data_IF_351353048299
#
_entry.id   IF_351353048299
#
_cell.length_a   1.000
_cell.length_b   1.000
_cell.length_c   1.000
_cell.angle_alpha   90.00
_cell.angle_beta   90.00
_cell.angle_gamma   90.00
#
_symmetry.space_group_name_H-M   'P 1'
#
loop_
_entity.id
_entity.type
_entity.pdbx_description
1 polymer ?
#
# COMPACT_ATOMS: atom_id res chain seq x y z
N UNK A 1 -19.13 11.39 -17.21
CA UNK A 1 -18.99 10.35 -16.15
C UNK A 1 -18.73 12.14 -15.15
N UNK A 2 -19.35 12.23 -13.53
CA UNK A 2 -19.05 12.80 -13.02
C UNK A 2 -17.80 12.07 -12.26
N UNK A 3 -16.87 12.43 -12.19
CA UNK A 3 -15.15 11.72 -11.67
C UNK A 3 -14.88 12.47 -10.22
N UNK A 4 -14.47 11.50 -9.42
CA UNK A 4 -14.20 11.87 -7.80
C UNK A 4 -12.66 11.18 -7.67
N UNK A 5 -11.70 12.40 -7.65
CA UNK A 5 -10.83 11.71 -7.06
C UNK A 5 -10.40 12.03 -5.67
N UNK A 6 -10.18 11.73 -4.76
CA UNK A 6 -10.15 12.26 -3.06
C UNK A 6 -9.25 12.02 -2.58
N UNK A 7 -8.10 12.52 -3.57
CA UNK A 7 -6.35 12.95 -3.44
C UNK A 7 -6.23 14.35 -2.87
N UNK A 8 -5.08 14.79 -2.20
CA UNK A 8 -4.57 16.18 -2.20
C UNK A 8 -3.97 16.43 -3.33
N UNK A 9 -4.07 17.75 -3.77
CA UNK A 9 -3.34 18.76 -4.84
C UNK A 9 -2.12 18.43 -5.07
N UNK A 10 -1.73 18.29 -3.76
CA UNK A 10 -0.08 18.63 -3.17
C UNK A 10 0.42 17.08 -3.81
N UNK A 11 -0.21 16.12 -3.97
CA UNK A 11 0.55 14.76 -4.56
C UNK A 11 0.21 14.29 -6.17
N UNK A 12 1.12 13.17 -6.45
CA UNK A 12 1.12 13.26 -8.22
C UNK A 12 -0.22 12.92 -7.96
N UNK A 13 -1.18 12.07 -7.53
CA UNK A 13 -2.67 11.57 -7.64
C UNK A 13 -3.54 12.82 -8.08
N UNK A 14 -3.46 14.10 -7.17
CA UNK A 14 -4.05 15.13 -7.50
C UNK A 14 -3.51 15.66 -9.05
N UNK A 15 -2.47 15.96 -9.12
CA UNK A 15 -2.20 16.44 -10.12
C UNK A 15 -2.49 15.90 -11.67
N UNK A 16 -2.06 14.79 -11.86
CA UNK A 16 -2.58 13.47 -12.98
C UNK A 16 -4.12 13.14 -12.74
N UNK A 17 -4.46 13.03 -11.66
CA UNK A 17 -5.88 12.46 -11.41
C UNK A 17 -6.95 13.50 -11.21
N UNK A 18 -6.94 15.02 -10.91
CA UNK A 18 -7.72 15.77 -10.27
C UNK A 18 -7.75 16.26 -11.45
N UNK A 19 -6.31 17.07 -11.52
CA UNK A 19 -6.50 18.04 -12.40
C UNK A 19 -6.74 17.65 -14.43
N UNK A 20 -5.05 17.08 -14.31
CA UNK A 20 -4.44 16.78 -15.66
C UNK A 20 -5.42 16.54 -16.66
N UNK A 21 -5.84 14.49 -15.69
CA UNK A 21 -6.09 13.59 -16.99
C UNK A 21 -7.70 14.06 -17.49
N UNK A 22 -8.81 14.44 -16.28
CA UNK A 22 -9.79 14.63 -16.06
C UNK A 22 -10.10 15.86 -17.04
N UNK A 23 -9.60 16.45 -16.93
CA UNK A 23 -10.13 17.98 -17.61
C UNK A 23 -9.10 17.68 -19.11
N UNK A 24 -8.05 16.75 -19.06
CA UNK A 24 -7.31 17.31 -20.81
C UNK A 24 -8.77 15.72 -21.90
N UNK A 25 -9.40 15.21 -20.65
CA UNK A 25 -10.37 14.77 -21.61
C UNK A 25 -12.04 15.06 -21.69
N UNK A 26 -12.07 16.25 -21.16
CA UNK A 26 -13.70 17.03 -21.13
C UNK A 26 -14.36 16.66 -20.17
N UNK A 27 -13.97 15.57 -18.92
CA UNK A 27 -14.22 15.35 -17.98
C UNK A 27 -14.96 15.88 -16.45
N UNK A 28 -16.10 16.02 -16.17
CA UNK A 28 -16.64 16.45 -14.71
C UNK A 28 -15.50 15.92 -13.56
N UNK A 29 -14.64 16.89 -12.91
CA UNK A 29 -13.58 16.67 -11.58
C UNK A 29 -14.32 16.88 -10.44
N UNK A 30 -14.45 16.28 -9.27
CA UNK A 30 -15.11 16.72 -8.41
C UNK A 30 -13.61 17.29 -7.16
N UNK A 31 -13.85 18.16 -7.02
CA UNK A 31 -12.33 18.65 -5.90
C UNK A 31 -13.17 18.88 -4.60
N UNK A 32 -12.90 17.96 -3.61
CA UNK A 32 -12.86 18.36 -2.26
C UNK A 32 -12.08 18.83 -1.35
N UNK A 33 -12.80 20.10 -0.37
CA UNK A 33 -11.70 20.43 0.61
C UNK A 33 -11.58 19.88 1.82
N UNK A 34 -13.02 19.29 2.22
CA UNK A 34 -13.02 18.35 3.63
C UNK A 34 -11.96 17.06 3.66
N UNK A 35 -12.70 16.51 4.90
CA UNK A 35 -12.04 15.13 5.43
C UNK A 35 -13.91 14.49 6.66
N UNK A 36 -13.70 13.39 6.81
CA UNK A 36 -15.20 13.04 7.74
C UNK A 36 -14.75 13.61 8.86
N UNK A 37 -15.55 14.35 9.80
CA UNK A 37 -15.23 14.74 10.97
C UNK A 37 -16.09 13.95 11.67
N UNK A 38 -16.27 14.08 13.04
CA UNK A 38 -17.27 13.61 14.11
C UNK A 38 -18.67 14.08 14.22
N UNK A 39 -18.98 15.23 13.49
CA UNK A 39 -20.10 15.97 12.95
C UNK A 39 -20.86 15.52 11.94
N UNK A 40 -19.88 14.64 10.84
CA UNK A 40 -20.45 14.32 9.86
C UNK A 40 -19.70 13.28 9.06
N UNK A 41 -19.60 11.83 9.73
CA UNK A 41 -18.49 11.06 8.98
C UNK A 41 -19.29 10.12 8.06
N UNK A 42 -20.45 10.35 7.08
CA UNK A 42 -20.71 10.16 6.46
C UNK A 42 -20.61 11.18 5.04
N UNK A 43 -19.88 12.34 5.35
CA UNK A 43 -19.68 13.50 4.23
C UNK A 43 -19.57 12.97 3.27
N UNK A 44 -18.72 11.81 2.55
CA UNK A 44 -18.21 11.49 1.55
C UNK A 44 -19.61 10.79 0.73
N UNK A 45 -20.32 10.27 1.28
CA UNK A 45 -21.41 9.46 1.16
C UNK A 45 -22.43 10.72 0.17
N UNK A 46 -22.51 11.42 1.12
CA UNK A 46 -23.15 12.77 1.08
C UNK A 46 -22.90 13.44 -0.38
N UNK A 47 -21.70 13.54 -0.34
CA UNK A 47 -21.54 14.01 -1.52
C UNK A 47 -21.33 13.13 -3.10
N UNK A 48 -21.16 12.00 -2.90
CA UNK A 48 -21.48 10.74 -4.08
C UNK A 48 -22.89 10.82 -4.27
N UNK A 49 -24.19 10.88 -3.34
CA UNK A 49 -25.38 11.32 -3.84
C UNK A 49 -25.94 12.50 -4.27
N UNK A 50 -25.43 13.59 -3.44
CA UNK A 50 -25.74 14.73 -4.23
C UNK A 50 -24.95 14.89 -5.53
N UNK A 51 -23.94 14.84 -6.17
CA UNK A 51 -23.52 15.12 -6.96
C UNK A 51 -23.20 13.94 -8.31
N UNK A 52 -24.05 12.86 -8.02
CA UNK A 52 -24.60 11.94 -8.69
C UNK A 52 -23.28 11.21 -9.54
N UNK A 53 -22.00 10.60 -8.62
CA UNK A 53 -20.55 10.45 -8.65
C UNK A 53 -20.70 9.61 -9.32
N UNK A 54 -20.01 9.10 -10.55
CA UNK A 54 -20.16 8.02 -11.39
C UNK A 54 -18.52 7.01 -11.16
N UNK A 55 -17.76 7.57 -10.92
CA UNK A 55 -16.37 7.22 -10.77
C UNK A 55 -15.73 7.96 -9.39
N UNK A 56 -15.47 6.92 -8.31
CA UNK A 56 -14.66 7.09 -6.76
C UNK A 56 -13.28 6.50 -7.03
N UNK A 57 -12.32 7.28 -6.88
CA UNK A 57 -11.19 6.93 -6.82
C UNK A 57 -10.55 7.29 -4.88
N UNK A 58 -10.40 6.94 -4.75
CA UNK A 58 -9.40 7.23 -3.11
C UNK A 58 -8.13 5.99 -2.30
N UNK A 59 -7.72 6.35 -1.54
CA UNK A 59 -6.71 5.16 -0.65
C UNK A 59 -7.25 4.41 -0.05
N UNK A 60 -6.61 3.59 -0.08
CA UNK A 60 -6.97 2.22 1.08
C UNK A 60 -6.91 3.11 2.37
N UNK A 61 -6.24 3.64 2.69
CA UNK A 61 -6.26 4.24 4.31
C UNK A 61 -7.44 4.96 4.76
N UNK A 62 -8.21 5.33 3.61
CA UNK A 62 -9.66 6.28 3.67
C UNK A 62 -10.55 4.76 4.24
N UNK A 63 -10.43 3.85 2.77
CA UNK A 63 -11.03 2.55 2.71
C UNK A 63 -10.89 2.48 4.14
N UNK A 64 -10.20 1.94 5.25
CA UNK A 64 -9.79 1.54 6.17
C UNK A 64 -10.40 2.29 7.10
N UNK A 65 -10.40 3.30 7.27
CA UNK A 65 -11.24 4.69 8.04
C UNK A 65 -12.81 4.23 7.68
N UNK A 66 -13.34 4.33 6.10
CA UNK A 66 -15.08 3.95 5.94
C UNK A 66 -15.33 2.93 6.73
N UNK A 67 -14.20 1.34 6.92
CA UNK A 67 -14.68 0.65 7.80
C UNK A 67 -14.96 0.52 9.00
N UNK A 68 -14.26 1.07 9.97
CA UNK A 68 -13.73 1.36 10.99
C UNK A 68 -15.00 2.27 11.54
N UNK A 69 -15.75 3.30 10.20
CA UNK A 69 -16.15 3.94 10.99
C UNK A 69 -17.96 3.57 10.78
N UNK A 70 -17.86 2.52 9.86
CA UNK A 70 -19.25 1.66 9.82
C UNK A 70 -20.16 1.75 8.64
N UNK A 71 -20.71 0.29 8.19
CA UNK A 71 -21.31 0.68 6.89
C UNK A 71 -22.45 1.12 6.74
N UNK A 72 -23.20 1.60 8.11
CA UNK A 72 -24.61 2.21 8.28
C UNK A 72 -24.50 3.33 7.79
N UNK A 73 -22.97 4.62 7.63
CA UNK A 73 -23.10 5.26 6.81
C UNK A 73 -23.20 5.30 5.59
N UNK A 74 -22.17 4.53 4.64
CA UNK A 74 -22.64 4.34 2.94
C UNK A 74 -24.04 3.80 2.94
N UNK A 75 -24.64 2.83 4.26
CA UNK A 75 -26.11 2.10 3.68
C UNK A 75 -27.31 2.81 3.44
N UNK A 76 -27.19 4.39 4.06
CA UNK A 76 -28.37 5.03 4.50
C UNK A 76 -27.98 6.88 3.16
N UNK A 77 -27.33 6.11 2.41
CA UNK A 77 -27.26 7.08 1.56
C UNK A 77 -27.57 6.68 -0.51
N UNK A 78 -27.99 6.56 -1.21
CA UNK A 78 -28.21 6.69 -2.51
C UNK A 78 -26.62 6.81 -3.56
N UNK A 79 -25.32 5.33 -3.73
CA UNK A 79 -25.15 4.74 -4.17
C UNK A 79 -24.31 4.55 -5.18
N UNK A 80 -26.29 4.16 -6.03
CA UNK A 80 -26.04 3.90 -7.53
C UNK A 80 -25.89 4.50 -8.61
N UNK A 81 -25.42 6.11 -8.87
CA UNK A 81 -24.52 5.94 -9.47
C UNK A 81 -23.46 5.84 -10.12
N UNK A 82 -22.60 5.13 -8.85
CA UNK A 82 -21.48 4.40 -9.21
C UNK A 82 -21.66 3.62 -10.39
N UNK A 83 -20.47 3.07 -11.30
CA UNK A 83 -19.98 2.76 -12.08
C UNK A 83 -19.02 2.03 -12.02
N UNK A 84 -17.72 2.60 -11.62
CA UNK A 84 -16.18 1.87 -11.14
C UNK A 84 -16.00 2.95 -10.15
N UNK A 85 -15.30 1.81 -9.43
CA UNK A 85 -14.05 2.06 -8.01
C UNK A 85 -12.62 2.31 -8.50
N UNK A 86 -11.88 2.83 -7.58
CA UNK A 86 -10.45 2.72 -8.01
C UNK A 86 -9.60 3.04 -6.62
N UNK A 87 -8.72 2.25 -6.56
CA UNK A 87 -7.75 2.87 -5.61
C UNK A 87 -6.56 2.88 -5.58
N UNK A 88 -5.07 3.26 -4.72
CA UNK A 88 -4.34 4.14 -4.92
C UNK A 88 -3.56 4.51 -3.80
N UNK A 89 -2.60 4.53 -4.17
CA UNK A 89 -0.83 4.74 -3.27
C UNK A 89 -0.54 4.19 -2.48
N UNK A 90 -1.13 2.95 -1.72
CA UNK A 90 -0.60 1.80 -1.37
C UNK A 90 -1.39 0.46 -1.71
N UNK A 91 -0.35 -0.30 -0.83
CA UNK A 91 -1.69 -1.81 -1.38
C UNK A 91 -2.55 -1.94 -0.51
N UNK A 92 -3.61 -2.69 -1.32
CA UNK A 92 -5.24 -2.98 -0.59
C UNK A 92 -4.88 -4.47 -0.15
N UNK A 93 -5.29 -4.45 1.25
CA UNK A 93 -5.31 -5.65 1.60
C UNK A 93 -6.97 -6.13 1.40
N UNK A 94 -6.93 -7.56 0.90
CA UNK A 94 -8.03 -8.91 0.10
C UNK A 94 -9.52 -8.16 1.32
N UNK A 95 -9.51 -8.50 2.45
CA UNK A 95 -10.40 -7.99 3.34
C UNK A 95 -11.43 -6.16 3.33
N UNK A 96 -10.17 -5.29 2.87
CA UNK A 96 -10.74 -4.01 2.72
C UNK A 96 -11.11 -3.68 0.98
N UNK A 97 -10.16 -4.61 0.42
CA UNK A 97 -11.00 -4.79 -0.90
C UNK A 97 -12.44 -5.28 -1.32
N UNK A 98 -12.49 -6.10 -0.69
CA UNK A 98 -14.04 -7.35 -0.80
C UNK A 98 -14.78 -6.28 0.26
N UNK A 99 -14.51 -5.86 1.39
CA UNK A 99 -15.38 -4.77 2.07
C UNK A 99 -16.33 -3.53 0.90
N UNK A 100 -14.76 -2.76 0.11
CA UNK A 100 -14.91 -1.84 -0.64
C UNK A 100 -16.06 -2.45 -1.79
N UNK A 101 -15.71 -3.40 -2.43
CA UNK A 101 -16.54 -3.88 -3.43
C UNK A 101 -17.72 -4.22 -3.05
N UNK A 102 -18.09 -4.62 -2.33
CA UNK A 102 -19.76 -5.16 -1.36
C UNK A 102 -20.25 -4.26 -0.87
N UNK A 103 -19.89 -2.83 -0.19
CA UNK A 103 -20.65 -1.95 0.56
C UNK A 103 -20.53 -0.65 -0.32
N UNK A 104 -19.55 -0.21 -0.89
CA UNK A 104 -19.83 1.27 -1.81
C UNK A 104 -19.77 0.56 -3.11
N UNK A 105 -19.34 -0.32 -3.76
CA UNK A 105 -19.58 -0.89 -5.23
C UNK A 105 -20.80 -1.61 -5.45
N UNK A 106 -21.50 -1.97 -3.98
CA UNK A 106 -22.84 -3.01 -4.40
C UNK A 106 -23.01 -4.34 -5.41
N UNK A 107 -21.55 -4.97 -5.04
CA UNK A 107 -20.95 -6.01 -5.79
C UNK A 107 -21.09 -5.68 -7.07
N UNK A 108 -21.21 -4.72 -7.46
CA UNK A 108 -21.75 -4.25 -9.35
C UNK A 108 -20.23 -3.40 -9.65
N UNK A 109 -19.98 -2.72 -8.95
CA UNK A 109 -18.93 -1.89 -9.86
C UNK A 109 -17.48 -2.46 -9.70
N UNK A 110 -16.83 -2.64 -10.64
CA UNK A 110 -15.25 -3.05 -10.67
C UNK A 110 -14.32 -2.19 -9.97
N UNK A 111 -13.34 -2.93 -9.33
CA UNK A 111 -12.34 -2.27 -8.65
C UNK A 111 -11.02 -2.26 -9.42
N UNK A 112 -10.80 -0.78 -9.76
CA UNK A 112 -9.31 -1.05 -10.55
C UNK A 112 -7.90 -0.60 -8.99
N UNK A 113 -7.59 -1.90 -8.87
CA UNK A 113 -6.50 -1.27 -8.15
C UNK A 113 -5.18 -0.69 -8.55
N UNK A 114 -4.78 0.49 -8.98
CA UNK A 114 -3.89 1.20 -9.56
C UNK A 114 -2.33 1.38 -9.05
N UNK A 115 -1.44 0.51 -9.41
CA UNK A 115 -0.16 0.94 -8.94
C UNK A 115 0.67 2.00 -9.79
N UNK A 116 1.33 2.68 -9.17
CA UNK A 116 2.58 3.64 -9.95
C UNK A 116 2.73 4.63 -8.68
N UNK A 117 3.75 5.37 -9.32
CA UNK A 117 4.55 6.65 -8.45
C UNK A 117 4.50 8.04 -8.96
N UNK A 118 5.40 9.08 -8.17
CA UNK A 118 5.26 10.11 -8.44
C UNK A 118 6.07 10.40 -10.11
N UNK A 119 7.17 9.39 -9.96
CA UNK A 119 8.29 9.39 -11.10
C UNK A 119 7.84 8.98 -12.32
N UNK A 120 6.87 7.65 -12.40
CA UNK A 120 6.02 7.42 -13.10
C UNK A 120 5.25 8.43 -14.09
N UNK A 121 4.23 9.12 -13.41
CA UNK A 121 3.54 10.64 -13.87
C UNK A 121 2.07 10.06 -14.35
N UNK A 122 2.04 8.76 -14.02
CA UNK A 122 0.44 7.97 -14.55
C UNK A 122 0.53 6.82 -14.29
N UNK A 123 -0.41 6.04 -13.86
CA UNK A 123 -1.01 4.41 -13.92
C UNK A 123 -0.24 3.37 -15.17
N UNK A 124 0.74 2.58 -13.91
CA UNK A 124 1.39 1.69 -14.41
C UNK A 124 1.12 0.58 -14.77
N UNK A 125 0.22 -0.18 -13.60
CA UNK A 125 0.19 -1.39 -13.15
C UNK A 125 -1.30 -1.53 -13.06
N UNK A 126 -2.53 -1.60 -13.62
CA UNK A 126 -3.82 -2.03 -13.10
C UNK A 126 -5.18 -2.73 -14.34
N UNK A 127 -6.17 -2.89 -13.89
CA UNK A 127 -6.96 -3.47 -14.19
C UNK A 127 -7.88 -2.15 -15.47
N UNK A 128 -7.90 -3.11 -16.47
CA UNK A 128 -9.02 -2.29 -17.61
C UNK A 128 -10.51 -2.81 -17.24
N UNK A 129 -11.12 -1.65 -16.99
CA UNK A 129 -12.40 -2.27 -16.84
C UNK A 129 -13.16 -2.59 -17.70
N UNK A 130 -13.51 -3.79 -17.59
CA UNK A 130 -14.33 -4.92 -18.61
C UNK A 130 -13.45 -5.53 -20.07
N UNK A 131 -12.13 -5.65 -19.53
CA UNK A 131 -11.25 -6.42 -19.76
C UNK A 131 -10.59 -7.41 -19.19
N UNK A 132 -10.25 -6.93 -18.19
CA UNK A 132 -9.17 -7.93 -17.08
C UNK A 132 -10.06 -8.22 -15.97
N UNK A 133 -10.27 -9.72 -15.45
CA UNK A 133 -11.06 -9.99 -13.88
C UNK A 133 -9.79 -9.48 -13.02
N UNK A 134 -10.34 -8.92 -12.03
CA UNK A 134 -9.29 -8.62 -10.89
C UNK A 134 -9.44 -9.91 -9.39
N UNK A 135 -8.19 -9.53 -9.02
CA UNK A 135 -7.79 -10.43 -7.58
C UNK A 135 -7.44 -9.31 -6.79
N UNK A 136 -8.40 -9.68 -5.51
CA UNK A 136 -7.98 -8.86 -4.28
C UNK A 136 -6.77 -8.68 -3.94
N UNK A 137 -6.55 -7.19 -4.18
CA UNK A 137 -4.97 -7.10 -3.80
C UNK A 137 -3.84 -6.96 -4.99
N UNK A 138 -4.69 -7.57 -6.26
CA UNK A 138 -3.43 -7.77 -7.43
C UNK A 138 -3.50 -5.91 -7.78
N UNK A 139 -2.76 -5.50 -8.50
CA UNK A 139 -2.69 -4.63 -9.23
C UNK A 139 -3.12 -4.96 -10.79
N UNK A 140 -3.03 -6.57 -10.97
CA UNK A 140 -2.95 -7.11 -12.64
C UNK A 140 -2.17 -7.19 -13.44
N UNK A 141 -2.66 -6.48 -14.58
CA UNK A 141 -1.51 -6.73 -15.63
C UNK A 141 -0.35 -5.01 -16.16
N UNK A 142 0.16 -5.11 -16.70
CA UNK A 142 0.65 -3.29 -17.39
C UNK A 142 -0.43 -3.05 -17.64
N UNK A 143 -0.98 -1.29 -17.64
CA UNK A 143 -1.24 -0.80 -19.13
C UNK A 143 -0.43 -0.70 -20.07
N UNK A 144 -1.15 -0.61 -21.38
CA UNK A 144 -0.65 -0.75 -22.72
C UNK A 144 0.42 0.27 -22.70
N UNK A 145 1.87 0.00 -23.20
CA UNK A 145 2.76 0.47 -23.64
C UNK A 145 3.84 0.24 -22.41
N UNK A 146 3.41 -0.55 -21.11
CA UNK A 146 4.29 -0.33 -20.03
C UNK A 146 4.82 -1.71 -20.09
N UNK A 147 6.06 -1.81 -20.15
CA UNK A 147 6.43 -3.36 -19.85
C UNK A 147 7.22 -3.43 -18.53
N UNK A 148 6.95 -3.97 -17.71
CA UNK A 148 7.20 -4.31 -16.40
C UNK A 148 7.71 -5.79 -15.99
N UNK A 149 8.85 -6.07 -15.22
CA UNK A 149 9.54 -7.27 -14.40
C UNK A 149 9.93 -7.09 -13.76
N UNK A 150 10.02 -8.08 -13.23
CA UNK A 150 10.29 -8.76 -11.91
C UNK A 150 11.55 -9.29 -11.89
N UNK A 151 12.64 -8.72 -11.24
CA UNK A 151 14.17 -9.35 -11.15
C UNK A 151 14.96 -9.45 -10.00
N UNK A 152 16.00 -10.01 -9.80
CA UNK A 152 17.32 -9.93 -8.54
C UNK A 152 17.87 -8.92 -8.80
N UNK A 153 18.68 -8.63 -7.56
CA UNK A 153 19.64 -7.84 -7.26
C UNK A 153 20.70 -7.31 -8.89
N UNK A 154 20.79 -9.14 -9.62
CA UNK A 154 21.53 -8.69 -10.64
C UNK A 154 21.23 -8.74 -11.88
N UNK A 155 19.84 -8.34 -11.26
CA UNK A 155 19.04 -8.36 -12.77
C UNK A 155 18.50 -9.51 -13.85
N UNK A 156 18.12 -10.56 -13.08
CA UNK A 156 18.32 -12.31 -13.52
C UNK A 156 15.71 -11.96 -13.49
N UNK A 157 15.24 -12.31 -14.66
CA UNK A 157 14.16 -12.24 -14.11
C UNK A 157 13.55 -13.39 -12.81
N UNK A 158 13.15 -13.12 -11.72
CA UNK A 158 12.45 -13.91 -10.88
C UNK A 158 11.55 -14.82 -11.29
N UNK A 159 11.47 -16.35 -10.85
CA UNK A 159 10.73 -16.93 -11.02
C UNK A 159 9.20 -17.00 -10.87
N UNK A 160 8.02 -17.57 -11.50
CA UNK A 160 6.34 -17.43 -11.04
C UNK A 160 6.54 -17.39 -9.09
N UNK A 161 5.51 -16.71 -9.03
CA UNK A 161 5.22 -16.06 -7.61
C UNK A 161 6.45 -16.04 -6.38
N UNK A 162 7.91 -16.14 -7.49
CA UNK A 162 8.94 -15.83 -6.88
C UNK A 162 8.84 -14.01 -6.45
N UNK A 163 9.36 -13.66 -5.48
CA UNK A 163 8.85 -11.88 -4.94
C UNK A 163 10.68 -11.50 -5.34
N UNK A 164 10.77 -10.27 -5.78
CA UNK A 164 11.55 -9.76 -6.78
C UNK A 164 11.90 -8.28 -6.65
N UNK A 165 12.36 -7.02 -7.26
CA UNK A 165 12.63 -6.22 -7.38
C UNK A 165 11.69 -5.39 -8.95
N UNK A 166 10.83 -4.88 -9.07
CA UNK A 166 9.84 -4.36 -9.90
C UNK A 166 10.75 -3.26 -10.79
N UNK A 167 11.16 -3.94 -11.97
CA UNK A 167 11.69 -2.66 -12.71
C UNK A 167 10.97 -2.29 -14.06
N UNK A 168 10.88 -1.50 -15.27
CA UNK A 168 10.59 -1.07 -16.37
C UNK A 168 11.47 -1.19 -17.03
N UNK A 169 11.13 -2.09 -18.33
CA UNK A 169 12.08 -2.08 -19.52
C UNK A 169 12.30 -1.27 -20.18
N UNK A 170 11.14 -0.32 -20.83
CA UNK A 170 11.69 1.01 -21.67
C UNK A 170 10.70 1.99 -20.70
N UNK A 171 11.35 3.29 -20.95
CA UNK A 171 11.13 4.54 -21.08
C UNK A 171 9.39 4.45 -21.10
N UNK A 172 8.75 5.44 -20.67
CA UNK A 172 7.20 5.89 -21.04
C UNK A 172 6.63 7.31 -21.40
N UNK A 173 5.64 7.41 -21.86
CA UNK A 173 5.77 9.16 -22.36
C UNK A 173 5.48 9.86 -20.82
N UNK A 174 5.06 9.42 -19.69
CA UNK A 174 4.60 10.19 -18.64
C UNK A 174 5.92 9.85 -17.53
N UNK A 175 7.04 9.44 -18.19
CA UNK A 175 8.13 9.33 -17.21
C UNK A 175 8.80 10.50 -16.55
N UNK A 176 9.13 10.76 -15.41
CA UNK A 176 9.92 12.22 -14.73
C UNK A 176 11.05 12.02 -15.88
N UNK A 177 11.99 13.04 -15.90
CA UNK A 177 12.70 13.51 -16.98
C UNK A 177 14.12 13.71 -16.02
N UNK A 178 14.06 13.69 -14.42
CA UNK A 178 15.40 14.27 -13.81
C UNK A 178 14.99 14.43 -12.58
N UNK A 179 15.62 14.71 -11.57
CA UNK A 179 15.41 15.83 -10.10
C UNK A 179 16.10 17.06 -10.25
N UNK A 180 15.21 17.76 -10.03
CA UNK A 180 15.69 19.25 -10.59
C UNK A 180 16.60 19.76 -9.40
N UNK A 181 17.55 20.06 -9.89
CA UNK A 181 19.07 20.85 -8.95
C UNK A 181 20.04 19.58 -9.14
N UNK A 182 19.43 18.13 -9.07
CA UNK A 182 20.43 17.37 -9.47
C UNK A 182 19.99 16.13 -9.98
N UNK A 183 21.01 16.22 -10.81
CA UNK A 183 20.83 14.90 -12.07
C UNK A 183 21.36 13.96 -11.87
N UNK A 184 22.27 13.61 -10.82
CA UNK A 184 23.59 12.57 -10.81
C UNK A 184 22.21 11.72 -9.98
N UNK A 185 21.65 12.56 -8.87
CA UNK A 185 20.58 11.46 -7.60
C UNK A 185 19.35 10.46 -8.68
N UNK A 186 18.93 11.63 -10.24
CA UNK A 186 18.20 10.51 -11.17
C UNK A 186 18.53 9.49 -11.70
N UNK A 187 20.01 9.54 -12.05
CA UNK A 187 20.58 8.63 -12.49
C UNK A 187 20.90 7.59 -11.31
N UNK A 188 21.52 7.75 -10.14
CA UNK A 188 21.59 6.51 -9.22
C UNK A 188 20.81 5.88 -8.72
N UNK A 189 19.72 6.82 -8.15
CA UNK A 189 18.10 6.48 -7.93
C UNK A 189 17.41 5.61 -8.91
N UNK A 190 17.65 5.16 -9.92
CA UNK A 190 16.18 4.74 -11.15
C UNK A 190 17.00 4.33 -11.63
N UNK A 191 18.68 4.52 -12.31
CA UNK A 191 18.95 3.44 -13.40
C UNK A 191 20.19 3.02 -12.61
N UNK A 192 20.61 2.99 -11.73
CA UNK A 192 21.88 2.26 -11.47
C UNK A 192 21.91 1.28 -10.46
N UNK A 193 21.02 1.30 -9.88
CA UNK A 193 20.18 0.23 -8.66
C UNK A 193 20.39 -1.20 -9.06
N UNK A 194 19.78 -1.69 -10.42
CA UNK A 194 19.89 -2.82 -11.20
C UNK A 194 21.14 -2.46 -11.56
N UNK A 195 22.25 -3.74 -12.04
CA UNK A 195 23.14 -3.65 -12.49
C UNK A 195 22.37 -3.59 -14.07
N UNK A 196 23.16 -3.25 -15.01
CA UNK A 196 22.90 -3.38 -16.49
C UNK A 196 22.86 -4.75 -17.29
N UNK A 197 22.16 -4.93 -17.79
CA UNK A 197 22.76 -6.53 -18.82
C UNK A 197 22.82 -6.26 -19.93
N UNK A 198 23.50 -6.85 -20.63
CA UNK A 198 23.97 -6.39 -21.92
C UNK A 198 23.98 -5.10 -22.51
N UNK A 199 24.59 -3.88 -21.63
CA UNK A 199 24.62 -2.65 -21.68
C UNK A 199 22.73 -2.27 -21.67
N UNK A 200 21.88 -2.50 -21.33
CA UNK A 200 20.77 -2.40 -21.71
C UNK A 200 20.56 -1.89 -19.81
N UNK A 201 19.95 -0.22 -20.08
CA UNK A 201 19.75 0.01 -18.77
C UNK A 201 17.79 -0.30 -18.10
N UNK A 202 17.91 -0.46 -16.74
CA UNK A 202 16.33 -0.78 -16.41
C UNK A 202 15.85 0.63 -15.60
N UNK A 203 14.19 1.00 -15.30
CA UNK A 203 14.01 1.52 -14.64
C UNK A 203 13.84 0.66 -13.44
N UNK A 204 14.27 1.38 -12.01
CA UNK A 204 13.78 0.34 -10.93
C UNK A 204 13.21 1.48 -10.06
N UNK A 205 11.93 0.75 -9.74
CA UNK A 205 10.92 1.58 -9.45
C UNK A 205 10.72 1.68 -7.88
N UNK A 206 12.03 0.70 -7.35
CA UNK A 206 12.33 0.76 -5.52
C UNK A 206 10.58 -0.02 -4.93
N UNK A 207 10.25 -1.09 -5.77
CA UNK A 207 8.73 -1.70 -5.23
C UNK A 207 9.47 -2.87 -5.47
N UNK A 208 9.23 -3.94 -4.48
CA UNK A 208 8.96 -5.63 -4.07
C UNK A 208 7.82 -6.01 -4.98
N UNK A 209 7.66 -6.86 -5.47
CA UNK A 209 6.87 -7.06 -6.80
C UNK A 209 6.90 -8.94 -6.63
N UNK A 210 5.98 -9.42 -6.79
CA UNK A 210 5.47 -11.08 -7.75
C UNK A 210 4.84 -10.84 -8.80
N UNK A 211 4.73 -11.95 -9.71
CA UNK A 211 3.88 -12.57 -10.46
C UNK A 211 3.34 -13.46 -10.56
N UNK A 212 2.39 -13.92 -10.86
CA UNK A 212 2.30 -15.15 -9.82
C UNK A 212 1.84 -15.67 -11.75
N UNK A 213 1.23 -17.01 -11.84
CA UNK A 213 0.36 -17.80 -13.23
C UNK A 213 0.29 -17.29 -13.46
N UNK A 214 -0.91 -16.31 -13.93
CA UNK A 214 -1.69 -15.70 -14.72
C UNK A 214 -0.85 -14.51 -15.36
N UNK A 215 0.11 -13.66 -14.38
CA UNK A 215 0.96 -12.75 -14.87
C UNK A 215 0.52 -12.13 -14.14
N UNK A 216 -0.78 -11.56 -13.05
CA UNK A 216 -0.80 -10.70 -12.33
C UNK A 216 -0.15 -10.38 -11.38
N UNK A 217 0.32 -8.88 -11.24
CA UNK A 217 1.56 -8.46 -10.77
C UNK A 217 1.47 -8.01 -9.35
N UNK A 218 1.47 -8.37 -8.03
CA UNK A 218 1.31 -8.38 -6.85
C UNK A 218 2.49 -7.17 -5.81
N UNK A 219 2.23 -6.19 -5.63
CA UNK A 219 3.02 -4.95 -5.19
C UNK A 219 3.21 -5.32 -3.89
N UNK A 220 4.08 -5.74 -2.91
CA UNK A 220 4.47 -5.80 -1.90
C UNK A 220 4.75 -4.83 -1.48
N UNK A 221 5.51 -3.77 -1.58
CA UNK A 221 5.11 -2.48 -0.87
C UNK A 221 7.05 -1.98 -1.44
N UNK A 222 7.36 -0.97 -0.71
CA UNK A 222 9.27 -0.34 -1.30
C UNK A 222 9.71 -1.96 -0.82
N UNK A 223 10.80 -2.11 -1.84
CA UNK A 223 12.26 -2.85 -1.13
C UNK A 223 12.63 -2.58 0.50
N UNK A 224 12.66 -1.02 0.54
CA UNK A 224 13.59 -0.74 1.87
C UNK A 224 12.57 -1.62 3.28
N UNK A 225 11.32 -1.45 3.02
CA UNK A 225 9.91 -2.35 4.33
C UNK A 225 10.01 -3.93 3.51
N UNK A 226 10.94 -4.62 2.25
CA UNK A 226 10.71 -5.93 2.61
C UNK A 226 11.48 -6.40 3.30
N UNK A 227 11.36 -7.34 3.95
CA UNK A 227 12.34 -8.45 4.65
C UNK A 227 12.61 -9.72 4.00
N UNK A 228 14.32 -9.85 3.88
CA UNK A 228 14.96 -11.25 3.68
C UNK A 228 15.08 -11.90 4.54
N UNK A 229 14.27 -13.18 4.85
CA UNK A 229 14.00 -14.24 5.79
C UNK A 229 14.86 -15.39 5.03
N UNK A 230 15.96 -16.08 5.47
CA UNK A 230 16.78 -17.27 5.24
C UNK A 230 16.76 -16.95 3.03
N UNK A 231 16.72 -15.98 2.65
CA UNK A 231 16.94 -15.65 1.37
C UNK A 231 15.37 -15.98 0.64
N UNK A 232 14.40 -15.63 1.31
CA UNK A 232 12.58 -15.66 1.08
C UNK A 232 12.49 -14.11 1.17
N UNK A 233 12.30 -13.37 0.57
CA UNK A 233 11.74 -11.74 0.36
C UNK A 233 10.23 -11.91 0.68
N UNK A 234 10.24 -11.48 1.73
CA UNK A 234 8.65 -11.63 2.29
C UNK A 234 8.34 -9.84 2.22
N UNK A 235 6.95 -9.34 1.76
CA UNK A 235 6.25 -8.46 1.84
C UNK A 235 6.16 -8.03 3.33
N UNK A 236 6.18 -6.78 3.95
CA UNK A 236 5.41 -6.75 5.48
C UNK A 236 4.03 -6.72 5.19
N UNK A 237 3.80 -6.23 4.15
CA UNK A 237 2.19 -5.42 4.10
C UNK A 237 1.32 -7.89 3.76
N UNK A 238 1.84 -8.32 3.72
CA UNK A 238 1.22 -9.93 3.22
C UNK A 238 1.53 -9.94 4.77
N UNK A 239 2.33 -10.41 5.58
CA UNK A 239 2.39 -10.29 7.31
C UNK A 239 1.21 -9.64 7.97
N UNK A 240 1.51 -8.40 7.84
CA UNK A 240 0.36 -7.45 8.42
C UNK A 240 -1.19 -7.53 7.79
N UNK A 241 -1.53 -7.79 6.23
CA UNK A 241 -2.84 -8.31 6.25
C UNK A 241 -2.62 -9.50 6.97
N UNK A 242 -2.01 -10.88 7.44
CA UNK A 242 -2.57 -12.18 7.86
C UNK A 242 -2.68 -12.12 9.44
N UNK A 243 -2.01 -11.05 10.34
CA UNK A 243 -2.05 -10.47 11.44
C UNK A 243 -3.69 -9.89 11.25
N UNK A 244 -3.89 -8.90 10.63
CA UNK A 244 -5.07 -7.83 10.46
C UNK A 244 -6.19 -9.03 10.56
N UNK A 245 -6.19 -9.84 9.59
CA UNK A 245 -7.14 -10.62 9.37
C UNK A 245 -8.00 -11.83 10.43
N UNK A 246 -6.69 -11.48 11.63
CA UNK A 246 -7.34 -12.06 12.63
C UNK A 246 -8.26 -11.42 13.77
N UNK A 247 -9.04 -11.85 14.62
CA UNK A 247 -10.30 -10.95 15.22
C UNK A 247 -9.81 -10.38 16.25
N UNK A 248 -8.62 -10.42 16.68
CA UNK A 248 -8.17 -9.93 18.39
C UNK A 248 -6.75 -8.33 17.46
N UNK A 249 -6.80 -8.33 16.49
CA UNK A 249 -6.08 -7.20 16.00
C UNK A 249 -6.57 -6.47 15.16
N UNK A 250 -6.29 -4.98 15.19
CA UNK A 250 -7.41 -3.98 15.24
C UNK A 250 -5.95 -3.30 13.97
N UNK A 251 -4.57 -2.94 13.72
CA UNK A 251 -3.59 -2.77 13.28
C UNK A 251 -2.00 -3.91 13.53
N UNK A 252 -1.80 -3.91 12.37
CA UNK A 252 -0.02 -4.40 12.93
C UNK A 252 0.61 -3.89 11.53
N UNK A 253 1.94 -3.62 11.73
CA UNK A 253 2.96 -3.05 11.65
C UNK A 253 3.97 -4.22 11.35
N UNK A 254 5.23 -4.30 10.35
CA UNK A 254 5.83 -5.64 10.33
C UNK A 254 7.24 -5.07 9.88
N UNK A 255 8.41 -5.33 10.81
CA UNK A 255 9.62 -4.58 10.46
C UNK A 255 10.47 -5.85 10.47
N UNK A 256 11.46 -5.82 9.29
CA UNK A 256 13.09 -6.48 9.59
C UNK A 256 13.95 -6.48 10.75
N UNK A 257 14.69 -7.30 11.84
CA UNK A 257 15.24 -7.29 12.76
C UNK A 257 16.12 -8.03 12.23
N UNK A 258 17.61 -7.37 12.43
CA UNK A 258 19.21 -8.17 11.87
C UNK A 258 19.16 -9.30 12.82
N UNK A 259 18.82 -10.27 12.20
CA UNK A 259 19.51 -12.25 12.80
C UNK A 259 20.52 -13.01 12.36
N UNK A 260 21.23 -13.16 13.01
CA UNK A 260 22.95 -14.00 12.31
C UNK A 260 22.67 -15.01 11.42
N UNK A 261 21.37 -15.55 11.70
CA UNK A 261 21.76 -16.81 10.81
C UNK A 261 20.38 -16.92 10.16
N UNK A 262 18.99 -16.12 9.73
CA UNK A 262 18.69 -15.76 8.85
C UNK A 262 18.75 -14.34 8.00
N UNK A 263 19.70 -13.99 8.07
CA UNK A 263 19.76 -12.63 7.60
C UNK A 263 19.07 -11.34 7.99
N UNK A 264 17.59 -11.80 7.97
CA UNK A 264 16.59 -10.91 8.91
C UNK A 264 15.44 -11.98 9.45
N UNK A 265 14.86 -11.28 10.62
CA UNK A 265 13.77 -11.99 11.34
C UNK A 265 12.35 -11.01 11.49
N UNK A 266 11.34 -11.61 11.38
CA UNK A 266 9.99 -10.94 11.34
C UNK A 266 9.61 -10.50 13.10
N UNK A 267 9.72 -9.35 12.67
CA UNK A 267 9.10 -8.49 13.87
C UNK A 267 8.13 -8.14 13.67
N UNK A 268 6.96 -8.28 14.57
CA UNK A 268 5.66 -7.64 14.83
C UNK A 268 5.09 -6.42 15.54
N UNK A 269 4.74 -5.57 15.28
CA UNK A 269 3.67 -4.93 16.29
C UNK A 269 2.99 -4.72 16.07
N UNK A 270 1.51 -4.54 17.12
CA UNK A 270 0.49 -5.16 17.02
C UNK A 270 -0.46 -4.48 17.58
N UNK A 271 -1.47 -3.82 17.93
CA UNK A 271 -2.73 -2.94 18.59
C UNK A 271 -3.75 -4.35 18.16
N UNK A 272 -3.77 -4.58 19.43
CA UNK A 272 -5.51 -5.14 19.85
C UNK A 272 -6.56 -4.59 19.55
N UNK A 273 -7.65 -5.43 18.79
CA UNK A 273 -9.40 -4.88 18.68
C UNK A 273 -9.90 -4.95 19.97
N UNK A 274 -10.86 -3.43 20.54
CA UNK A 274 -11.31 -3.65 21.79
C UNK A 274 -10.31 -3.38 23.10
N UNK A 275 -10.82 -3.92 24.14
CA UNK A 275 -10.82 -4.10 25.44
C UNK A 275 -9.57 -5.49 25.49
N UNK A 276 -9.40 -6.20 24.65
CA UNK A 276 -8.56 -7.39 24.83
C UNK A 276 -6.91 -6.70 25.62
N UNK A 277 -6.44 -7.84 25.94
CA UNK A 277 -5.37 -7.67 26.94
C UNK A 277 -4.37 -8.38 26.17
N UNK A 278 -2.92 -7.90 26.27
CA UNK A 278 -1.84 -8.63 25.63
C UNK A 278 -1.48 -9.79 26.62
N UNK A 279 -1.00 -11.30 26.03
CA UNK A 279 -0.63 -12.20 26.28
C UNK A 279 0.25 -13.19 26.08
N UNK A 280 0.90 -13.92 26.11
CA UNK A 280 1.76 -14.78 25.73
C UNK A 280 0.99 -16.27 25.11
N UNK A 281 -0.40 -16.10 24.87
CA UNK A 281 -1.03 -17.29 24.85
C UNK A 281 -1.63 -16.69 23.33
N UNK A 282 -1.52 -15.20 23.28
CA UNK A 282 -2.27 -14.34 21.98
C UNK A 282 -1.30 -14.41 20.81
N UNK A 283 0.29 -13.88 22.15
CA UNK A 283 1.10 -14.06 20.74
C UNK A 283 1.54 -15.09 20.04
N UNK A 284 1.30 -15.99 21.11
CA UNK A 284 1.51 -18.06 19.88
C UNK A 284 0.09 -17.75 19.24
N UNK A 285 -0.64 -17.64 19.46
CA UNK A 285 -2.02 -17.86 18.48
C UNK A 285 -2.08 -16.96 17.15
N UNK A 286 -2.00 -15.58 17.28
CA UNK A 286 -1.23 -14.89 16.28
C UNK A 286 -0.15 -15.66 15.50
N UNK A 287 0.93 -15.45 15.83
CA UNK A 287 2.15 -16.77 15.17
C UNK A 287 1.18 -17.90 14.72
N UNK A 288 0.83 -18.36 15.07
CA UNK A 288 0.16 -19.39 14.56
C UNK A 288 -1.16 -19.19 13.05
N UNK A 289 -1.48 -18.26 13.80
CA UNK A 289 -2.40 -17.38 12.14
C UNK A 289 -1.88 -17.31 10.92
N UNK A 290 -0.71 -16.48 11.25
CA UNK A 290 0.10 -16.16 10.30
C UNK A 290 0.80 -17.30 9.03
N UNK A 291 1.33 -18.29 9.74
CA UNK A 291 2.05 -19.81 9.01
C UNK A 291 0.32 -20.44 8.64
N UNK A 292 -0.52 -20.28 9.03
CA UNK A 292 -1.72 -20.77 8.06
C UNK A 292 -1.92 -19.54 7.08
N UNK A 293 -1.96 -18.49 7.05
CA UNK A 293 -2.34 -17.72 6.04
C UNK A 293 -1.36 -17.84 5.07
N UNK A 294 -0.08 -17.66 5.37
CA UNK A 294 1.23 -17.52 4.68
C UNK A 294 2.20 -19.03 4.15
N UNK A 295 2.50 -19.56 5.62
CA UNK A 295 3.50 -20.47 5.57
C UNK A 295 4.31 -20.28 6.84
N UNK A 296 5.32 -21.25 6.80
CA UNK A 296 6.21 -21.31 8.14
C UNK A 296 6.76 -20.32 7.63
N UNK A 297 7.60 -19.87 6.96
CA UNK A 297 8.22 -19.20 7.01
C UNK A 297 7.78 -17.75 7.02
N UNK A 298 6.75 -17.09 6.94
CA UNK A 298 6.54 -15.72 7.31
C UNK A 298 6.04 -15.81 8.52
N UNK A 299 6.42 -17.07 9.56
CA UNK A 299 6.31 -16.75 11.02
C UNK A 299 7.15 -15.66 11.51
N UNK A 300 6.63 -14.44 12.18
CA UNK A 300 6.92 -13.47 13.13
C UNK A 300 8.05 -14.34 14.63
N UNK A 301 8.66 -13.77 14.67
CA UNK A 301 9.90 -14.59 15.24
C UNK A 301 9.44 -13.78 16.91
N UNK A 302 9.01 -12.37 16.77
CA UNK A 302 8.67 -11.72 17.90
C UNK A 302 7.37 -10.87 17.39
N UNK A 303 6.57 -11.15 18.83
CA UNK A 303 5.31 -9.94 18.94
C UNK A 303 5.22 -8.87 19.24
N UNK A 304 5.39 -7.80 19.35
CA UNK A 304 5.35 -6.53 20.85
C UNK A 304 3.71 -6.01 20.39
N UNK A 305 3.15 -5.99 21.69
CA UNK A 305 1.52 -5.35 21.51
C UNK A 305 1.83 -3.75 22.02
N UNK A 306 1.33 -3.18 21.58
CA UNK A 306 1.21 -1.19 21.30
C UNK A 306 0.09 -1.28 21.67
N UNK A 307 -0.35 -0.08 21.94
CA UNK A 307 -1.47 1.05 22.36
C UNK A 307 -1.46 1.79 20.55
N UNK A 308 -0.23 2.26 20.17
CA UNK A 308 -0.67 3.10 18.89
C UNK A 308 0.78 2.84 18.16
N UNK A 309 1.14 3.19 16.64
CA UNK A 309 1.69 2.89 16.11
C UNK A 309 2.59 3.87 15.86
N UNK A 310 3.79 4.61 15.12
CA UNK A 310 4.16 6.19 14.83
C UNK A 310 3.93 6.48 13.52
N UNK A 311 3.21 7.45 13.54
CA UNK A 311 1.99 7.91 12.37
C UNK A 311 2.59 9.18 11.66
N UNK A 312 3.01 9.11 10.86
CA UNK A 312 2.72 10.84 10.12
C UNK A 312 1.33 11.46 10.20
N UNK A 313 1.26 12.51 10.08
CA UNK A 313 0.02 13.58 9.86
C UNK A 313 -0.92 13.03 8.87
N UNK A 314 -0.11 12.54 8.01
CA UNK A 314 -1.47 11.60 6.68
C UNK A 314 -1.97 10.21 7.13
N UNK A 315 -1.34 9.54 8.18
CA UNK A 315 -1.75 8.39 8.95
C UNK A 315 -0.88 7.22 8.61
N UNK A 316 0.18 7.26 7.66
CA UNK A 316 1.30 6.36 7.06
C UNK A 316 2.08 6.40 8.10
N UNK A 317 2.02 4.86 8.22
CA UNK A 317 3.06 3.94 9.66
C UNK A 317 4.59 4.52 9.03
N UNK A 318 5.69 5.18 10.39
CA UNK A 318 6.85 5.28 9.87
C UNK A 318 7.89 3.78 10.50
N UNK A 319 7.85 3.39 8.99
CA UNK A 319 8.43 1.76 9.29
C UNK A 319 9.41 1.54 10.07
N UNK A 320 10.49 2.74 9.51
CA UNK A 320 12.07 2.92 9.33
C UNK A 320 12.80 3.19 11.57
N UNK A 321 11.14 4.08 11.92
CA UNK A 321 11.28 4.08 13.55
C UNK A 321 10.85 2.66 14.27
N UNK A 322 10.16 2.07 13.83
CA UNK A 322 10.02 0.69 14.33
C UNK A 322 11.06 -0.59 14.03
N UNK A 323 11.70 -0.15 13.09
CA UNK A 323 13.15 -1.14 12.42
C UNK A 323 14.05 -0.47 13.77
N UNK A 324 14.11 0.65 13.72
CA UNK A 324 15.20 1.16 14.75
C UNK A 324 14.67 0.28 16.48
N UNK A 325 13.59 0.31 16.64
CA UNK A 325 13.36 0.05 17.47
C UNK A 325 13.15 -1.66 17.82
N UNK A 326 12.78 -2.16 17.20
CA UNK A 326 13.02 -3.81 16.84
C UNK A 326 14.43 -4.07 16.70
N UNK A 327 15.27 -3.26 16.69
CA UNK A 327 16.65 -3.70 16.69
C UNK A 327 17.40 -2.72 17.63
N UNK A 328 16.96 -2.58 18.25
CA UNK A 328 17.63 -2.03 19.93
C UNK A 328 18.18 -0.51 19.51
N UNK A 329 18.51 0.16 18.45
CA UNK A 329 18.92 1.18 17.52
C UNK A 329 18.38 2.18 18.12
N UNK A 330 19.30 3.35 18.51
CA UNK A 330 18.92 5.03 18.90
C UNK A 330 18.41 5.50 17.61
N UNK A 331 17.05 5.92 17.64
CA UNK A 331 16.58 6.86 16.88
C UNK A 331 17.24 8.43 16.69
N UNK A 332 18.25 7.77 15.42
CA UNK A 332 18.69 9.68 15.07
C UNK A 332 18.22 9.90 14.10
N UNK A 333 17.09 9.69 13.68
CA UNK A 333 16.74 10.11 11.82
C UNK A 333 15.76 11.80 12.35
N UNK A 334 14.46 11.74 11.44
CA UNK A 334 13.96 13.04 12.21
C UNK A 334 12.41 12.46 12.24
N UNK A 335 12.13 13.03 13.11
CA UNK A 335 10.87 12.85 13.63
C UNK A 335 9.93 14.25 13.59
N UNK A 336 9.75 15.22 13.06
CA UNK A 336 9.43 16.63 12.61
C UNK A 336 7.90 16.02 12.17
N UNK A 337 7.38 14.77 11.24
CA UNK A 337 6.32 14.69 10.79
C UNK A 337 5.29 13.68 11.71
N UNK A 338 5.77 13.30 12.68
CA UNK A 338 5.49 12.23 13.46
C UNK A 338 4.13 12.82 14.01
N UNK A 339 3.13 12.39 13.88
CA UNK A 339 1.91 12.83 15.13
C UNK A 339 1.90 13.34 16.29
N UNK A 340 2.30 12.02 16.93
CA UNK A 340 2.49 11.84 17.94
C UNK A 340 3.89 11.53 18.51
N UNK A 341 5.31 12.30 19.43
CA UNK A 341 5.94 11.67 19.42
C UNK A 341 6.10 10.91 21.13
N UNK A 342 5.30 10.99 21.77
CA UNK A 342 5.41 10.18 23.10
C UNK A 342 5.43 8.47 22.81
N UNK A 343 4.93 8.54 21.59
CA UNK A 343 4.32 7.04 20.87
C UNK A 343 6.25 6.18 20.91
N UNK A 344 7.11 7.00 20.53
CA UNK A 344 8.03 6.75 20.77
C UNK A 344 8.66 6.05 21.78
N UNK A 345 8.39 6.56 22.88
CA UNK A 345 8.85 6.55 24.20
C UNK A 345 8.34 5.49 24.85
N UNK A 346 6.29 5.56 24.35
CA UNK A 346 5.93 3.91 25.33
C UNK A 346 6.79 3.08 24.54
N UNK A 347 6.98 3.17 22.93
CA UNK A 347 7.55 1.51 22.26
C UNK A 347 8.50 1.01 22.65
N UNK A 348 9.53 2.10 23.94
CA UNK A 348 10.97 1.83 24.04
C UNK A 348 10.74 1.67 25.47
N UNK A 349 9.94 1.64 26.48
CA UNK A 349 9.34 1.12 28.05
C UNK A 349 9.17 0.12 28.02
N UNK A 350 8.45 -0.61 26.73
CA UNK A 350 8.29 -1.78 26.73
C UNK A 350 9.14 -2.85 26.29
N UNK A 351 10.82 -2.60 25.86
CA UNK A 351 11.25 -3.41 25.42
C UNK A 351 11.60 -4.40 26.79
#
# INVERSE_FOLDING_TARGET
DVYWCTADVGWITGHSYIVYGPLSNGATTLMYEGAPRASNLGCFWDVIEKYQVTIFYTAPTAIRSFIKMGEHHPNTRDLTSLRLLGTVGEPINPEAWMWYHRVIGGGRCPIVDTWWQTETGGIMITALPGAIPTKPGSATLPFPGIIPDIVDLEGDPAESNQGGYLILRHPWPGMMRTVYGDPDRFRKSYWEHIPPKDGKYVYFAGDGARKDEDGYYWVMGRVDDVINVAGHRLGTMEIESALVSHPAVAEAAVVGKPDEVKGEDIFAFVILEGDRQPSDELAKELKKHVVAEIGAIARPSEIRFAEALPKTRSGKIMRRLLRSLASGQEITSDTSTLEDRSILDKLREGA
#
